data_IF_412901631683
#
_entry.id   IF_412901631683
#
_cell.length_a   1.000
_cell.length_b   1.000
_cell.length_c   1.000
_cell.angle_alpha   90.00
_cell.angle_beta   90.00
_cell.angle_gamma   90.00
#
_symmetry.space_group_name_H-M   'P 1'
#
loop_
_entity.id
_entity.type
_entity.pdbx_description
1 polymer ?
#
# COMPACT_ATOMS: atom_id res chain seq x y z
N UNK A 1 2.17 -49.52 -49.40
CA UNK A 1 2.18 -49.84 -47.40
C UNK A 1 1.90 -48.88 -46.60
N UNK A 2 0.56 -48.26 -46.97
CA UNK A 2 -0.09 -47.57 -45.52
C UNK A 2 0.00 -47.83 -44.19
N UNK A 3 0.93 -47.24 -42.83
CA UNK A 3 0.93 -47.51 -42.01
C UNK A 3 -0.32 -47.04 -41.01
N UNK A 4 -1.77 -47.73 -41.09
CA UNK A 4 -2.88 -46.92 -40.74
C UNK A 4 -3.36 -47.94 -38.87
N UNK A 5 -2.29 -48.50 -38.51
CA UNK A 5 -2.30 -48.78 -37.06
C UNK A 5 -1.67 -48.20 -35.78
N UNK A 6 -1.12 -46.86 -36.28
CA UNK A 6 -0.21 -45.80 -35.21
C UNK A 6 -1.09 -44.82 -35.00
N UNK A 7 -2.12 -44.26 -35.43
CA UNK A 7 -2.93 -43.35 -35.36
C UNK A 7 -3.37 -43.46 -34.08
N UNK A 8 -3.91 -44.32 -33.28
CA UNK A 8 -4.48 -44.22 -32.60
C UNK A 8 -3.90 -43.80 -30.96
N UNK A 9 -2.64 -44.20 -31.20
CA UNK A 9 -1.67 -43.78 -30.10
C UNK A 9 -1.14 -42.63 -29.46
N UNK A 10 -1.24 -41.55 -30.74
CA UNK A 10 -0.70 -40.93 -30.97
C UNK A 10 -1.54 -39.65 -30.62
N UNK A 11 -2.87 -39.94 -30.49
CA UNK A 11 -3.86 -39.45 -30.19
C UNK A 11 -4.12 -39.17 -28.91
N UNK A 12 -3.75 -40.39 -28.57
CA UNK A 12 -3.91 -40.80 -26.91
C UNK A 12 -2.72 -40.07 -26.01
N UNK A 13 -1.30 -39.89 -26.72
CA UNK A 13 -0.50 -39.28 -25.79
C UNK A 13 -0.69 -37.67 -26.24
N UNK A 14 -1.11 -36.91 -27.09
CA UNK A 14 -1.65 -35.61 -27.40
C UNK A 14 -2.19 -35.30 -25.98
N UNK A 15 -3.44 -36.59 -26.02
CA UNK A 15 -4.55 -36.08 -24.78
C UNK A 15 -4.55 -36.10 -23.52
N UNK A 16 -3.01 -36.85 -22.98
CA UNK A 16 -2.02 -37.20 -21.67
C UNK A 16 -1.52 -35.88 -21.41
N UNK A 17 -0.80 -35.08 -22.54
CA UNK A 17 -0.03 -34.39 -22.84
C UNK A 17 -1.02 -32.92 -22.72
N UNK A 18 -1.75 -33.01 -23.20
CA UNK A 18 -2.52 -31.63 -22.91
C UNK A 18 -3.36 -31.15 -21.28
N UNK A 19 -3.65 -32.52 -20.54
CA UNK A 19 -3.99 -32.71 -19.64
C UNK A 19 -3.17 -32.18 -18.23
N UNK A 20 -1.85 -33.06 -18.72
CA UNK A 20 -0.47 -32.88 -17.61
C UNK A 20 -0.14 -30.90 -18.32
N UNK A 21 0.19 -30.55 -19.47
CA UNK A 21 0.05 -29.15 -19.34
C UNK A 21 -1.11 -27.97 -18.59
N UNK A 22 -1.95 -28.68 -18.93
CA UNK A 22 -3.35 -27.73 -17.93
C UNK A 22 -2.61 -27.88 -16.61
N UNK A 23 -2.91 -29.23 -15.60
CA UNK A 23 -2.33 -28.86 -14.70
C UNK A 23 -1.25 -28.48 -13.89
N UNK A 24 -0.40 -27.93 -14.85
CA UNK A 24 1.42 -27.32 -14.62
C UNK A 24 0.90 -26.20 -14.56
N UNK A 25 -0.06 -25.51 -15.73
CA UNK A 25 -0.53 -24.23 -15.78
C UNK A 25 -1.54 -23.53 -14.49
N UNK A 26 -2.17 -24.71 -14.14
CA UNK A 26 -3.59 -24.21 -13.16
C UNK A 26 -2.35 -24.04 -12.17
N UNK A 27 -1.46 -25.01 -11.77
CA UNK A 27 -0.86 -25.28 -10.09
C UNK A 27 0.54 -23.97 -10.42
N UNK A 28 0.90 -23.94 -11.64
CA UNK A 28 2.02 -22.36 -11.64
C UNK A 28 0.97 -21.15 -11.51
N UNK A 29 0.28 -21.40 -11.75
CA UNK A 29 -0.82 -19.75 -12.05
C UNK A 29 -1.04 -19.56 -10.34
N UNK A 30 -1.54 -20.60 -9.36
CA UNK A 30 -1.86 -20.10 -8.28
C UNK A 30 -0.69 -20.08 -7.03
N UNK A 31 0.39 -20.59 -7.64
CA UNK A 31 1.32 -20.34 -7.01
C UNK A 31 1.89 -18.90 -7.34
N UNK A 32 2.07 -18.68 -8.40
CA UNK A 32 2.71 -17.06 -8.73
C UNK A 32 1.41 -16.02 -7.83
N UNK A 33 0.29 -16.22 -8.10
CA UNK A 33 -0.65 -15.32 -7.27
C UNK A 33 -0.58 -15.61 -5.93
N UNK A 34 -0.29 -16.67 -5.26
CA UNK A 34 -0.21 -16.89 -3.75
C UNK A 34 1.24 -15.82 -3.55
N UNK A 35 2.22 -15.93 -3.78
CA UNK A 35 3.49 -15.56 -4.18
C UNK A 35 3.44 -13.97 -4.26
N UNK A 36 2.19 -13.33 -5.16
CA UNK A 36 2.28 -11.71 -5.41
C UNK A 36 1.76 -11.11 -3.86
N UNK A 37 0.08 -11.75 -3.61
CA UNK A 37 0.02 -11.47 -2.26
C UNK A 37 0.23 -11.53 -1.59
N UNK A 38 1.61 -12.71 -0.86
CA UNK A 38 2.78 -12.27 0.15
C UNK A 38 3.40 -11.42 -0.19
N UNK A 39 4.26 -11.41 -1.27
CA UNK A 39 5.35 -10.30 -1.67
C UNK A 39 4.66 -8.48 -1.55
N UNK A 40 3.43 -8.20 -1.77
CA UNK A 40 2.55 -7.17 -1.44
C UNK A 40 2.37 -6.91 0.09
N UNK A 41 1.99 -8.16 1.16
CA UNK A 41 2.00 -7.55 2.46
C UNK A 41 3.68 -7.63 3.16
N UNK A 42 4.62 -8.35 2.60
CA UNK A 42 6.06 -7.42 2.63
C UNK A 42 6.22 -6.41 2.70
N UNK A 43 5.51 -5.96 1.36
CA UNK A 43 5.94 -4.47 0.92
C UNK A 43 5.24 -3.66 2.02
N UNK A 44 4.19 -4.10 1.95
CA UNK A 44 3.54 -3.21 3.14
C UNK A 44 3.88 -2.94 4.90
N UNK A 45 4.68 -4.10 4.98
CA UNK A 45 5.03 -4.00 6.41
C UNK A 45 6.18 -3.30 6.40
N UNK A 46 6.82 -3.61 5.29
CA UNK A 46 7.88 -2.78 5.24
C UNK A 46 7.72 -1.29 5.21
N UNK A 47 6.83 -0.76 4.29
CA UNK A 47 6.77 0.84 4.31
C UNK A 47 6.26 1.01 5.53
N UNK A 48 5.22 0.52 6.42
CA UNK A 48 4.55 0.66 7.53
C UNK A 48 6.04 1.40 8.30
N UNK A 49 6.89 -0.20 8.35
CA UNK A 49 7.84 -0.37 8.96
C UNK A 49 8.70 1.21 8.69
N UNK A 50 8.94 1.61 7.47
CA UNK A 50 10.13 2.72 7.17
C UNK A 50 9.89 3.76 7.69
N UNK A 51 8.03 4.22 7.05
CA UNK A 51 7.25 5.58 7.52
C UNK A 51 7.53 5.91 9.27
N UNK A 52 6.93 5.06 10.21
CA UNK A 52 7.24 4.83 11.68
C UNK A 52 8.05 5.10 11.83
N UNK A 53 9.26 4.74 11.00
CA UNK A 53 10.63 4.89 11.85
C UNK A 53 11.21 6.44 11.33
N UNK A 54 10.70 6.24 10.25
CA UNK A 54 11.22 7.99 9.44
C UNK A 54 10.49 8.92 10.76
N UNK A 55 8.88 8.89 10.55
CA UNK A 55 8.43 10.30 11.54
C UNK A 55 9.45 10.07 13.26
N UNK A 56 9.43 8.72 13.38
CA UNK A 56 10.27 8.83 15.05
C UNK A 56 12.00 9.46 14.60
N UNK A 57 12.14 9.45 13.89
CA UNK A 57 13.65 9.62 13.75
C UNK A 57 13.99 11.65 13.39
N UNK A 58 12.66 11.89 12.43
CA UNK A 58 12.69 13.24 12.04
C UNK A 58 11.94 14.00 13.45
N UNK A 59 11.03 13.55 13.77
CA UNK A 59 10.64 13.94 14.91
C UNK A 59 11.38 14.92 15.78
N UNK A 60 12.03 14.78 16.44
CA UNK A 60 13.07 15.40 17.44
C UNK A 60 13.77 16.50 16.56
N UNK A 61 13.70 16.47 15.81
CA UNK A 61 14.80 16.91 14.83
C UNK A 61 14.43 18.18 14.20
N UNK A 62 14.44 19.38 14.89
CA UNK A 62 13.54 20.65 14.43
C UNK A 62 14.10 21.77 13.29
N UNK A 63 13.28 21.39 12.55
CA UNK A 63 13.02 22.25 10.97
C UNK A 63 14.32 21.65 10.01
N UNK A 64 14.18 20.31 10.52
CA UNK A 64 15.22 19.04 9.42
C UNK A 64 14.09 18.96 8.22
N UNK A 65 14.44 18.90 7.24
CA UNK A 65 13.87 18.24 6.14
C UNK A 65 14.62 17.43 4.89
N UNK A 66 13.07 16.01 5.23
CA UNK A 66 13.84 14.52 4.85
C UNK A 66 13.28 14.52 3.43
N UNK A 67 13.58 14.41 2.34
CA UNK A 67 12.87 13.86 1.47
C UNK A 67 12.67 12.36 0.78
N UNK A 68 12.11 11.51 1.33
CA UNK A 68 12.56 10.20 0.76
C UNK A 68 11.19 9.42 -0.29
N UNK A 69 12.09 9.06 -0.87
CA UNK A 69 11.28 7.65 -1.57
C UNK A 69 10.76 6.22 -1.11
N UNK A 70 9.75 6.11 -0.74
CA UNK A 70 9.16 4.81 0.26
C UNK A 70 8.39 3.99 -0.92
N UNK A 71 8.97 2.74 -0.60
CA UNK A 71 7.78 1.92 -1.71
C UNK A 71 7.18 1.39 -1.20
N UNK A 72 6.04 1.43 -1.47
CA UNK A 72 4.54 0.90 -1.19
C UNK A 72 4.41 -0.82 -1.56
N UNK A 73 4.86 -0.94 -3.00
CA UNK A 73 4.99 -2.07 -3.34
C UNK A 73 3.16 -1.98 -3.61
N UNK A 74 2.95 -3.48 -4.29
CA UNK A 74 1.29 -3.37 -4.52
C UNK A 74 0.24 -2.86 -5.88
N UNK A 75 -0.86 -2.98 -6.53
CA UNK A 75 -1.12 -1.87 -6.74
C UNK A 75 -2.14 -0.68 -6.02
N UNK A 76 -1.28 0.05 -5.33
CA UNK A 76 -1.82 1.31 -4.63
C UNK A 76 -1.24 2.25 -5.73
N UNK A 77 -2.33 2.80 -5.48
CA UNK A 77 -3.12 4.21 -5.91
C UNK A 77 -1.94 5.76 -5.37
N UNK A 78 -2.78 6.09 -4.30
CA UNK A 78 -2.18 6.76 -3.12
C UNK A 78 -2.09 6.82 -1.82
N UNK A 79 -1.36 7.05 -0.99
CA UNK A 79 -1.50 7.43 0.55
C UNK A 79 -2.06 8.54 0.86
N UNK A 80 -2.73 8.20 1.63
CA UNK A 80 -3.17 9.65 2.32
C UNK A 80 -3.23 9.75 3.63
N UNK A 81 -2.41 10.91 4.55
CA UNK A 81 -2.54 11.22 5.50
C UNK A 81 -3.14 12.19 6.52
N UNK A 82 -3.79 12.12 7.44
CA UNK A 82 -4.28 12.59 8.53
C UNK A 82 -3.75 13.45 9.67
N UNK A 83 -4.18 14.58 9.66
CA UNK A 83 -3.19 15.12 10.87
C UNK A 83 -3.96 14.54 12.04
N UNK A 84 -2.78 13.94 13.30
CA UNK A 84 -3.16 13.10 14.27
C UNK A 84 -1.91 14.45 15.93
N UNK A 85 -1.82 15.15 15.41
CA UNK A 85 -0.82 16.15 16.30
C UNK A 85 -2.36 17.11 16.75
N UNK A 86 -2.05 17.17 17.94
CA UNK A 86 -3.09 18.28 18.62
C UNK A 86 -4.90 17.87 18.12
N UNK A 87 -4.85 16.67 18.28
CA UNK A 87 -5.71 16.28 17.19
C UNK A 87 -7.17 16.73 17.59
N UNK A 88 -7.31 17.02 18.83
CA UNK A 88 -8.71 17.21 19.56
C UNK A 88 -8.59 19.17 19.69
N UNK A 89 -7.95 19.61 19.92
CA UNK A 89 -7.89 21.05 19.38
C UNK A 89 -8.35 20.82 17.64
N UNK A 90 -8.16 20.42 16.78
CA UNK A 90 -8.31 20.69 15.87
C UNK A 90 -9.03 19.61 14.99
N UNK A 91 -10.39 18.98 15.81
CA UNK A 91 -11.34 17.77 15.15
C UNK A 91 -11.89 18.46 14.66
N UNK A 92 -12.80 19.66 14.38
CA UNK A 92 -13.47 20.42 13.77
C UNK A 92 -13.12 20.40 12.22
N UNK A 93 -11.71 21.38 12.57
CA UNK A 93 -10.97 21.57 11.23
C UNK A 93 -11.20 20.37 10.33
N UNK A 94 -9.99 19.07 11.04
CA UNK A 94 -10.12 18.07 10.08
C UNK A 94 -11.07 17.31 9.59
N UNK A 95 -11.94 17.47 10.14
CA UNK A 95 -13.38 16.72 10.20
C UNK A 95 -13.81 16.92 8.66
N UNK A 96 -13.54 18.66 8.60
CA UNK A 96 -14.07 19.19 7.59
C UNK A 96 -13.36 19.43 6.57
N UNK A 97 -12.47 18.97 6.02
CA UNK A 97 -11.43 19.26 5.60
C UNK A 97 -10.80 17.48 5.04
N UNK A 98 -11.09 16.39 5.47
CA UNK A 98 -11.29 15.01 4.56
C UNK A 98 -12.17 14.96 4.18
N UNK A 99 -11.27 14.84 2.07
CA UNK A 99 -12.46 15.05 1.36
C UNK A 99 -12.93 13.20 1.11
N UNK A 100 -12.48 12.04 2.36
CA UNK A 100 -12.30 10.96 1.89
C UNK A 100 -13.72 10.76 2.80
N UNK A 101 -14.89 9.74 2.31
CA UNK A 101 -15.21 8.93 3.58
C UNK A 101 -14.85 8.45 4.25
N UNK A 102 -14.69 7.22 4.04
CA UNK A 102 -13.65 6.04 4.61
C UNK A 102 -12.59 6.37 5.54
N UNK A 103 -12.00 8.06 5.04
CA UNK A 103 -11.02 8.22 6.22
C UNK A 103 -11.86 9.21 7.14
N UNK A 104 -12.83 9.56 6.50
CA UNK A 104 -13.74 10.85 7.70
C UNK A 104 -14.53 9.46 8.67
N UNK A 105 -15.14 8.88 8.48
CA UNK A 105 -15.64 7.78 9.33
C UNK A 105 -14.34 7.25 10.11
N UNK A 106 -13.07 6.91 9.54
CA UNK A 106 -12.21 6.13 10.81
C UNK A 106 -11.88 7.23 11.58
N UNK A 107 -11.95 9.09 11.51
CA UNK A 107 -11.46 10.18 11.89
C UNK A 107 -12.61 10.32 13.22
N UNK A 108 -13.61 9.88 12.93
CA UNK A 108 -14.65 9.76 14.05
C UNK A 108 -15.04 8.99 14.55
N UNK A 109 -14.55 7.99 14.33
CA UNK A 109 -14.53 6.93 15.19
C UNK A 109 -13.46 6.66 15.76
N UNK A 110 -12.83 7.43 16.37
CA UNK A 110 -11.75 7.85 17.28
C UNK A 110 -10.61 7.09 17.37
N UNK A 111 -10.70 6.33 15.86
CA UNK A 111 -9.22 5.33 15.79
C UNK A 111 -8.29 6.01 15.33
N UNK A 112 -7.39 5.59 16.12
CA UNK A 112 -5.59 6.18 16.15
C UNK A 112 -5.36 5.61 15.13
N UNK A 113 -5.94 5.87 13.79
CA UNK A 113 -5.36 5.80 12.42
C UNK A 113 -4.88 7.11 11.87
N UNK A 114 -3.92 7.38 11.27
CA UNK A 114 -2.99 8.45 10.45
C UNK A 114 -2.75 8.80 9.00
N UNK A 115 -2.42 7.04 8.78
CA UNK A 115 -2.38 6.70 7.03
C UNK A 115 -3.41 5.59 6.72
N UNK A 116 -3.52 6.30 5.56
CA UNK A 116 -4.57 5.26 4.66
C UNK A 116 -4.05 5.16 3.16
N UNK A 117 -3.96 3.50 3.27
CA UNK A 117 -3.63 2.83 1.49
C UNK A 117 -4.48 2.80 0.37
N UNK A 118 -4.79 3.25 -0.27
CA UNK A 118 -5.53 3.11 -1.40
C UNK A 118 -5.45 1.79 -2.46
N UNK A 119 -6.22 0.72 -2.64
CA UNK A 119 -6.01 -0.10 -3.55
C UNK A 119 -7.53 -0.15 -4.18
N UNK A 120 -7.98 0.40 -5.22
CA UNK A 120 -9.13 0.16 -6.08
C UNK A 120 -10.45 0.31 -5.15
N UNK A 121 -10.26 0.92 -3.97
CA UNK A 121 -11.21 1.40 -2.80
C UNK A 121 -11.37 0.63 -1.61
N UNK A 122 -10.22 -0.36 -1.81
CA UNK A 122 -10.11 -1.09 -0.90
C UNK A 122 -8.82 -0.13 0.77
N UNK A 123 -9.10 0.82 1.86
CA UNK A 123 -8.50 1.23 2.02
C UNK A 123 -7.37 -0.06 3.44
N UNK A 124 -5.99 -0.05 3.45
CA UNK A 124 -5.75 -0.70 4.49
C UNK A 124 -4.72 0.49 5.22
N UNK A 125 -5.02 0.85 6.82
CA UNK A 125 -4.86 1.95 7.45
C UNK A 125 -3.73 1.15 8.71
N UNK A 126 -3.04 2.56 9.09
CA UNK A 126 -2.00 1.95 10.52
C UNK A 126 -1.99 3.64 10.75
N UNK A 127 -1.15 3.53 12.03
CA UNK A 127 -0.63 4.51 13.19
C UNK A 127 0.68 4.70 12.70
N UNK A 128 1.45 6.03 12.75
CA UNK A 128 2.49 6.82 12.34
C UNK A 128 2.77 7.32 13.33
N UNK A 129 2.50 7.90 14.31
CA UNK A 129 2.72 8.51 15.56
C UNK A 129 2.17 10.32 15.45
N UNK A 130 2.33 10.81 15.60
CA UNK A 130 2.26 12.44 15.88
C UNK A 130 2.59 13.33 14.23
N UNK A 131 1.55 13.44 13.55
CA UNK A 131 1.83 14.39 12.28
C UNK A 131 0.79 15.14 12.18
N UNK A 132 1.12 16.14 11.33
CA UNK A 132 0.58 17.70 11.18
C UNK A 132 0.84 17.13 9.08
N UNK A 133 -0.34 17.93 9.01
CA UNK A 133 -0.19 18.36 7.54
C UNK A 133 -1.44 19.21 6.85
N UNK A 134 -0.45 19.55 5.82
CA UNK A 134 -1.66 21.25 5.14
C UNK A 134 -3.27 20.51 5.18
N UNK A 135 -4.10 21.66 5.48
CA UNK A 135 -5.41 21.30 5.28
C UNK A 135 -6.00 20.44 6.18
N UNK A 136 -5.51 19.46 6.72
CA UNK A 136 -5.93 18.58 8.09
C UNK A 136 -5.62 17.17 7.52
N UNK A 137 -5.44 16.51 5.54
CA UNK A 137 -5.82 15.66 5.48
C UNK A 137 -4.44 16.15 3.94
N UNK A 138 -4.00 15.18 3.41
CA UNK A 138 -2.96 15.38 1.94
C UNK A 138 -2.90 13.50 1.79
N UNK A 139 -3.19 13.76 0.23
CA UNK A 139 -3.04 12.47 -0.35
C UNK A 139 -1.94 12.60 -1.19
N UNK A 140 -0.95 11.99 -0.97
CA UNK A 140 0.08 11.99 -1.82
C UNK A 140 0.03 10.28 -3.09
N UNK A 141 0.47 10.71 -4.42
CA UNK A 141 -0.45 9.73 -5.66
C UNK A 141 1.09 8.54 -5.41
N UNK A 142 0.65 7.37 -5.56
CA UNK A 142 2.11 6.17 -5.90
C UNK A 142 2.11 6.39 -7.12
N UNK A 143 3.43 6.86 -7.53
CA UNK A 143 4.25 6.77 -8.99
C UNK A 143 5.20 5.46 -8.77
N UNK A 144 4.81 4.22 -9.98
CA UNK A 144 5.86 3.32 -10.20
C UNK A 144 6.05 2.61 -8.17
N UNK A 145 4.72 2.35 -8.05
CA UNK A 145 4.83 1.73 -6.56
C UNK A 145 5.69 2.28 -5.63
N UNK A 146 5.68 4.09 -5.62
CA UNK A 146 6.40 4.57 -4.83
C UNK A 146 5.89 5.75 -4.36
N UNK A 147 5.43 6.50 -3.22
CA UNK A 147 5.54 7.60 -3.14
C UNK A 147 6.61 8.35 -2.12
N UNK A 148 6.58 9.83 -3.10
CA UNK A 148 7.58 10.57 -2.55
C UNK A 148 7.07 11.42 -1.78
N UNK A 149 7.40 11.41 -0.26
CA UNK A 149 7.32 12.05 0.53
C UNK A 149 8.45 13.15 1.33
N UNK A 150 7.86 14.25 1.49
CA UNK A 150 8.67 14.94 2.29
C UNK A 150 8.27 15.40 3.79
N UNK A 151 9.77 15.13 4.71
CA UNK A 151 9.25 14.91 6.08
C UNK A 151 9.72 16.37 6.59
N UNK A 152 9.35 17.33 7.27
CA UNK A 152 9.67 18.51 8.46
C UNK A 152 9.61 18.15 9.49
N UNK A 153 10.93 18.00 10.56
CA UNK A 153 10.92 17.78 12.06
C UNK A 153 10.23 19.22 12.77
N UNK A 154 9.59 18.80 13.06
CA UNK A 154 9.08 20.15 14.31
C UNK A 154 9.28 20.23 15.74
N UNK A 155 10.17 19.07 16.09
CA UNK A 155 10.65 18.53 17.70
C UNK A 155 9.69 17.78 18.73
N UNK A 156 8.56 18.20 18.42
CA UNK A 156 7.26 17.34 18.93
C UNK A 156 6.37 16.06 18.06
N UNK A 157 6.47 16.61 16.66
CA UNK A 157 5.84 16.17 15.88
C UNK A 157 6.68 16.29 13.98
N UNK A 158 5.60 15.63 13.00
CA UNK A 158 6.42 15.49 11.61
C UNK A 158 5.53 16.36 10.84
N UNK A 159 5.91 17.20 10.00
CA UNK A 159 5.03 17.99 8.98
C UNK A 159 5.10 17.35 7.78
N UNK A 160 4.06 16.73 7.65
CA UNK A 160 4.24 15.58 5.91
C UNK A 160 3.52 16.28 4.93
N UNK A 161 4.52 16.57 3.47
CA UNK A 161 3.54 16.78 2.43
C UNK A 161 4.30 15.71 1.31
N UNK A 162 3.44 16.25 0.02
CA UNK A 162 4.13 15.19 -1.36
C UNK A 162 5.17 16.45 -1.92
N UNK A 163 5.66 15.59 -2.80
CA UNK A 163 7.04 16.62 -3.48
C UNK A 163 7.24 16.33 -5.08
#
# INVERSE_FOLDING_TARGET
MAKKGQIPGQIFIYLIALILFSLILLYGYNSIRGFKEKSEQVSYIKFKTDLTSMVKRVSPDYNTLKREKLFIGGDYTEVCFVQSYKKEDNFDFIRTHIGNLIIQDSFESRVDKNVFLFKKGIAESFDVGNINVTGGSVCIPVISGKARIEFKGMGDHVFISGW
#
